data_IF_828374212284
#
_entry.id   IF_828374212284
#
_cell.length_a   1.000
_cell.length_b   1.000
_cell.length_c   1.000
_cell.angle_alpha   90.00
_cell.angle_beta   90.00
_cell.angle_gamma   90.00
#
_symmetry.space_group_name_H-M   'P 1'
#
loop_
_entity.id
_entity.type
_entity.pdbx_description
1 polymer ?
#
# COMPACT_ATOMS: atom_id res chain seq x y z
N UNK A 1 -13.97 -22.72 -0.15
CA UNK A 1 -12.75 -22.21 -1.82
C UNK A 1 -13.42 -21.20 -2.17
N UNK A 2 -11.72 -20.75 -1.78
CA UNK A 2 -11.49 -18.99 -2.06
C UNK A 2 -12.71 -18.13 -2.69
N UNK A 3 -12.84 -17.37 -1.96
CA UNK A 3 -12.77 -15.82 -2.19
C UNK A 3 -11.81 -15.16 -2.15
N UNK A 4 -10.97 -15.44 -2.76
CA UNK A 4 -9.42 -14.57 -3.33
C UNK A 4 -9.82 -13.02 -3.63
N UNK A 5 -9.41 -12.15 -3.66
CA UNK A 5 -9.56 -11.28 -4.60
C UNK A 5 -9.03 -11.66 -6.07
N UNK A 6 -9.78 -12.01 -6.69
CA UNK A 6 -9.55 -12.43 -8.01
C UNK A 6 -8.89 -12.15 -8.87
N UNK A 7 -7.76 -13.12 -8.77
CA UNK A 7 -6.07 -12.59 -10.31
C UNK A 7 -6.74 -12.47 -11.09
N UNK A 8 -7.03 -11.17 -12.07
CA UNK A 8 -6.71 -11.01 -13.33
C UNK A 8 -5.64 -11.76 -13.96
N UNK A 9 -5.35 -12.88 -14.00
CA UNK A 9 -4.07 -12.94 -14.87
C UNK A 9 -3.83 -13.17 -16.36
N UNK A 10 -4.63 -12.19 -16.81
CA UNK A 10 -4.31 -11.43 -17.44
C UNK A 10 -3.31 -10.70 -17.79
N UNK A 11 -2.18 -10.98 -18.72
CA UNK A 11 -0.83 -10.81 -18.97
C UNK A 11 -1.02 -9.16 -19.68
N UNK A 12 -2.16 -9.06 -20.48
CA UNK A 12 -2.43 -8.32 -21.30
C UNK A 12 -3.18 -7.08 -20.30
N UNK A 13 -3.56 -7.48 -18.87
CA UNK A 13 -4.20 -6.43 -18.25
C UNK A 13 -3.19 -5.74 -17.21
N UNK A 14 -1.84 -6.51 -17.40
CA UNK A 14 -0.81 -6.21 -15.99
C UNK A 14 -0.02 -5.25 -17.09
N UNK A 15 0.42 -5.39 -18.31
CA UNK A 15 0.72 -4.73 -19.07
C UNK A 15 0.38 -3.66 -19.57
N UNK A 16 -0.84 -3.58 -19.90
CA UNK A 16 -1.56 -1.95 -19.85
C UNK A 16 -1.96 -1.04 -18.74
N UNK A 17 -1.70 -1.81 -17.33
CA UNK A 17 -1.13 -0.97 -15.79
C UNK A 17 0.32 -0.31 -15.22
N UNK A 18 0.98 -1.51 -15.98
CA UNK A 18 2.10 -1.06 -16.21
C UNK A 18 2.91 0.27 -16.78
N UNK A 19 1.61 1.01 -17.78
CA UNK A 19 2.02 2.42 -18.47
C UNK A 19 1.39 3.43 -17.81
N UNK A 20 0.56 2.66 -16.60
CA UNK A 20 0.18 3.85 -15.48
C UNK A 20 1.32 4.29 -14.84
N UNK A 21 1.95 5.61 -14.94
CA UNK A 21 3.40 5.98 -14.19
C UNK A 21 3.39 6.17 -12.55
N UNK A 22 4.08 4.95 -12.38
CA UNK A 22 4.00 4.63 -11.07
C UNK A 22 4.29 5.55 -10.18
N UNK A 23 4.16 6.63 -8.98
CA UNK A 23 4.82 7.32 -8.08
C UNK A 23 6.28 6.86 -7.77
N UNK A 24 6.77 8.14 -8.28
CA UNK A 24 8.61 7.92 -7.41
C UNK A 24 8.83 9.24 -7.11
N UNK A 25 8.89 9.06 -5.73
CA UNK A 25 9.51 10.36 -4.70
C UNK A 25 11.31 10.57 -5.40
N UNK A 26 11.13 12.22 -5.82
CA UNK A 26 12.61 12.45 -5.73
C UNK A 26 13.28 12.50 -4.62
N UNK A 27 14.25 12.55 -4.61
CA UNK A 27 15.81 12.79 -3.54
C UNK A 27 15.30 13.20 -2.37
N UNK A 28 14.51 14.82 -3.23
CA UNK A 28 14.26 15.89 -1.65
C UNK A 28 13.18 15.54 -0.95
N UNK A 29 11.90 14.89 -1.62
CA UNK A 29 10.85 14.28 -1.33
C UNK A 29 10.98 12.97 -0.20
N UNK A 30 12.00 12.35 -0.55
CA UNK A 30 12.80 10.58 -0.33
C UNK A 30 13.19 11.49 0.99
N UNK A 31 14.60 12.62 1.33
CA UNK A 31 14.88 12.78 2.26
C UNK A 31 13.94 13.62 3.12
N UNK A 32 12.80 14.33 3.06
CA UNK A 32 11.93 15.23 3.51
C UNK A 32 11.01 13.94 4.49
N UNK A 33 11.13 13.25 3.58
CA UNK A 33 9.63 11.63 4.00
C UNK A 33 10.58 11.02 5.26
N UNK A 34 12.24 10.76 4.73
CA UNK A 34 12.88 10.04 6.15
C UNK A 34 12.92 10.87 7.36
N UNK A 35 12.93 12.31 7.37
CA UNK A 35 13.18 13.61 8.56
C UNK A 35 11.99 13.37 8.93
N UNK A 36 10.66 13.07 8.62
CA UNK A 36 9.52 13.06 8.73
C UNK A 36 9.11 11.96 10.03
N UNK A 37 9.44 10.88 9.48
CA UNK A 37 9.31 9.39 9.81
C UNK A 37 10.09 9.36 11.33
N UNK A 38 11.12 10.08 11.29
CA UNK A 38 12.22 9.54 12.30
C UNK A 38 12.85 8.37 12.14
N UNK A 39 14.02 7.55 12.38
CA UNK A 39 15.30 6.80 12.27
C UNK A 39 14.01 5.42 12.61
N UNK A 40 13.27 5.26 13.79
CA UNK A 40 12.79 3.83 13.70
C UNK A 40 11.71 3.78 12.95
N UNK A 41 11.39 4.26 12.37
CA UNK A 41 10.36 3.63 11.08
C UNK A 41 10.81 2.70 9.95
N UNK A 42 11.55 3.38 9.33
CA UNK A 42 12.90 2.57 8.58
C UNK A 42 13.62 1.28 8.90
N UNK A 43 13.79 1.04 10.28
CA UNK A 43 14.37 0.10 10.71
C UNK A 43 14.13 -0.99 10.27
N UNK A 44 14.48 -1.87 8.68
CA UNK A 44 14.17 -2.99 8.05
C UNK A 44 16.34 -2.73 8.44
N UNK A 45 17.09 -3.21 8.85
CA UNK A 45 18.63 -3.22 9.47
C UNK A 45 18.84 -3.39 7.42
N UNK A 46 19.24 -2.76 6.21
CA UNK A 46 19.59 -3.56 5.27
C UNK A 46 19.47 -3.07 3.87
N UNK A 47 18.71 -2.02 3.67
CA UNK A 47 18.78 -1.23 1.94
C UNK A 47 18.12 -0.16 2.14
N UNK A 48 18.24 1.14 1.95
CA UNK A 48 17.60 2.30 2.25
C UNK A 48 16.81 2.16 0.83
N UNK A 49 17.39 1.74 -0.48
CA UNK A 49 16.52 1.15 -1.73
C UNK A 49 15.38 0.36 -0.98
N UNK A 50 15.48 -0.65 -0.43
CA UNK A 50 14.31 -1.43 -0.23
C UNK A 50 13.39 -0.63 0.15
N UNK A 51 13.30 0.42 1.43
CA UNK A 51 12.37 1.01 1.97
C UNK A 51 12.15 2.26 0.55
N UNK A 52 12.84 3.07 0.55
CA UNK A 52 12.11 3.71 -1.19
C UNK A 52 11.23 3.06 -1.82
N UNK A 53 11.83 2.08 -2.82
CA UNK A 53 11.11 1.23 -3.48
C UNK A 53 10.03 0.55 -2.44
N UNK A 54 9.95 0.11 -1.23
CA UNK A 54 8.26 0.08 -0.92
C UNK A 54 7.38 1.09 -1.09
N UNK A 55 8.47 2.76 -0.66
CA UNK A 55 7.44 3.61 -0.15
C UNK A 55 6.57 3.90 -1.85
N UNK A 56 7.18 3.87 -2.55
CA UNK A 56 6.96 4.30 -4.02
C UNK A 56 5.40 3.42 -4.30
N UNK A 57 5.86 1.89 -4.52
CA UNK A 57 4.82 1.33 -4.66
C UNK A 57 3.65 1.32 -3.37
N UNK A 58 3.50 1.88 -2.40
CA UNK A 58 2.87 2.07 -1.57
C UNK A 58 2.23 3.06 -1.75
N UNK A 59 2.75 3.95 -2.12
CA UNK A 59 2.23 5.30 -3.00
C UNK A 59 1.52 5.13 -4.22
N UNK A 60 1.58 4.06 -5.17
CA UNK A 60 1.10 4.00 -6.78
C UNK A 60 0.08 3.12 -5.56
N UNK A 61 -0.23 2.84 -4.99
CA UNK A 61 -1.49 2.12 -5.30
C UNK A 61 -2.44 2.86 -4.41
N UNK A 62 -1.85 3.43 -3.08
CA UNK A 62 -2.80 4.41 -2.16
C UNK A 62 -3.56 5.23 -3.04
N UNK A 63 -2.75 6.08 -3.96
CA UNK A 63 -3.20 6.90 -4.93
C UNK A 63 -3.95 6.41 -6.09
N UNK A 64 -3.99 4.79 -6.04
CA UNK A 64 -4.96 4.34 -7.21
C UNK A 64 -4.22 4.43 -8.49
N UNK A 65 -3.11 4.51 -8.77
CA UNK A 65 -2.08 4.32 -10.11
C UNK A 65 -2.57 2.72 -10.64
N UNK A 66 -1.85 1.85 -9.38
CA UNK A 66 -1.96 0.62 -9.27
C UNK A 66 -2.38 -0.47 -8.64
N UNK A 67 -3.34 -1.44 -8.56
CA UNK A 67 -3.07 -2.34 -7.33
C UNK A 67 -2.15 -3.25 -7.28
N UNK A 68 -2.35 -3.69 -5.54
CA UNK A 68 -0.81 -4.63 -5.30
C UNK A 68 -0.53 -6.08 -5.70
N UNK A 69 -1.77 -6.33 -7.11
CA UNK A 69 -1.26 -7.84 -7.64
C UNK A 69 -0.84 -7.48 -8.52
N UNK A 70 -0.86 -5.79 -9.38
CA UNK A 70 -0.24 -5.47 -11.01
C UNK A 70 0.86 -4.69 -10.72
N UNK A 71 1.34 -5.03 -9.44
CA UNK A 71 2.94 -4.46 -9.48
C UNK A 71 4.12 -5.34 -9.92
N UNK A 72 4.94 -4.72 -10.58
CA UNK A 72 5.78 -5.69 -11.40
C UNK A 72 6.77 -6.30 -10.23
N UNK A 73 7.03 -7.43 -9.95
CA UNK A 73 7.94 -8.47 -8.88
C UNK A 73 9.12 -8.06 -8.84
N UNK A 74 9.91 -7.45 -10.13
CA UNK A 74 11.10 -7.48 -10.89
C UNK A 74 11.42 -5.50 -9.98
N UNK A 75 10.56 -5.06 -10.22
CA UNK A 75 11.13 -3.77 -9.29
C UNK A 75 10.92 -3.61 -7.87
N UNK A 76 9.62 -3.95 -7.52
CA UNK A 76 9.04 -3.62 -6.17
C UNK A 76 9.41 -5.18 -5.15
N UNK A 77 9.43 -6.35 -5.85
CA UNK A 77 9.41 -7.55 -4.96
C UNK A 77 7.80 -7.83 -4.55
N UNK A 78 7.76 -8.73 -3.65
CA UNK A 78 6.34 -9.41 -3.20
C UNK A 78 5.73 -8.68 -3.15
N UNK A 79 4.70 -8.40 -3.64
CA UNK A 79 3.42 -7.35 -3.29
C UNK A 79 2.57 -8.01 -1.83
N UNK A 80 2.59 -9.42 -1.23
CA UNK A 80 1.61 -9.95 -0.57
C UNK A 80 2.88 -9.11 1.02
N UNK A 81 3.96 -9.44 0.48
CA UNK A 81 5.12 -8.64 1.86
C UNK A 81 4.99 -7.30 1.66
N UNK A 82 4.56 -6.20 1.17
CA UNK A 82 4.46 -4.66 0.89
C UNK A 82 2.75 -4.41 0.88
N UNK A 83 2.11 -5.63 0.77
CA UNK A 83 0.66 -5.13 1.61
C UNK A 83 0.87 -4.92 2.66
N UNK A 84 1.31 -6.47 3.62
CA UNK A 84 1.62 -6.77 5.04
C UNK A 84 2.21 -5.36 5.56
N UNK A 85 2.87 -4.94 5.08
CA UNK A 85 4.16 -3.70 5.59
C UNK A 85 3.32 -2.17 5.61
N UNK A 86 2.63 -2.29 4.30
CA UNK A 86 1.94 -0.72 4.19
C UNK A 86 0.79 -0.69 5.47
N UNK A 87 0.05 -2.22 5.38
CA UNK A 87 -1.03 -2.31 6.93
C UNK A 87 -0.18 -1.86 8.36
N UNK A 88 0.57 -2.76 8.66
CA UNK A 88 1.87 -1.88 9.24
C UNK A 88 1.99 -0.29 9.96
N UNK A 89 1.96 0.37 8.55
CA UNK A 89 2.66 1.67 8.39
C UNK A 89 1.17 2.15 8.61
N UNK A 90 0.34 2.18 8.09
CA UNK A 90 -0.97 2.56 8.42
C UNK A 90 -1.90 2.61 9.60
N UNK A 91 -1.86 1.56 10.32
CA UNK A 91 -2.03 1.44 11.79
C UNK A 91 -1.34 2.17 12.73
N UNK A 92 0.05 2.45 12.33
CA UNK A 92 1.09 3.46 12.97
C UNK A 92 1.05 4.64 12.75
N UNK A 93 -0.02 5.18 11.73
CA UNK A 93 -0.50 6.61 11.28
C UNK A 93 0.92 7.16 10.64
N UNK A 94 1.91 6.29 9.95
CA UNK A 94 3.16 7.22 9.40
C UNK A 94 2.48 7.85 8.13
N UNK A 95 1.69 7.66 7.54
CA UNK A 95 1.58 8.22 6.09
C UNK A 95 0.78 9.40 6.14
N UNK A 96 -0.01 9.60 7.67
CA UNK A 96 -0.39 10.67 7.99
C UNK A 96 0.35 11.46 8.85
N UNK A 97 1.53 11.03 9.44
CA UNK A 97 2.63 11.84 10.16
C UNK A 97 3.57 12.29 8.82
N UNK A 98 3.82 11.32 7.70
CA UNK A 98 4.44 12.20 6.13
C UNK A 98 3.45 13.35 5.65
N UNK A 99 2.15 12.73 5.64
CA UNK A 99 1.05 14.40 5.27
C UNK A 99 1.00 15.29 5.80
N UNK A 100 1.28 15.22 7.58
CA UNK A 100 1.37 16.64 8.14
C UNK A 100 2.51 17.13 8.27
N UNK A 101 3.76 16.36 7.93
CA UNK A 101 5.14 17.21 7.89
C UNK A 101 5.09 17.90 6.48
N UNK A 102 4.36 18.08 5.54
CA UNK A 102 4.98 18.28 3.96
C UNK A 102 5.63 17.27 3.34
N UNK A 103 6.10 16.17 3.97
CA UNK A 103 6.75 15.35 2.91
C UNK A 103 6.37 14.73 1.84
N UNK A 104 4.79 14.94 2.00
CA UNK A 104 4.00 14.38 1.22
C UNK A 104 2.97 15.44 0.44
N UNK A 105 2.58 15.40 -0.94
CA UNK A 105 1.64 16.32 -1.19
C UNK A 105 0.01 16.09 -0.65
N UNK A 106 -0.45 17.43 -0.09
CA UNK A 106 -1.63 17.68 0.54
C UNK A 106 -2.90 17.24 -0.32
N UNK A 107 -2.67 17.02 -1.53
CA UNK A 107 -3.63 16.95 -2.70
C UNK A 107 -3.53 14.71 -2.59
N UNK A 108 -2.81 14.06 -1.90
CA UNK A 108 -2.95 12.81 -1.56
C UNK A 108 -3.63 12.41 -0.71
N UNK A 109 -3.82 13.18 0.50
CA UNK A 109 -4.04 12.87 1.29
C UNK A 109 -5.85 12.24 1.53
N UNK A 110 -6.63 12.72 0.39
CA UNK A 110 -7.95 11.78 0.10
C UNK A 110 -7.83 10.48 -0.48
N UNK A 111 -6.89 10.53 -1.25
CA UNK A 111 -6.74 9.33 -1.95
C UNK A 111 -5.99 8.37 -1.20
N UNK A 112 -5.34 8.51 -0.03
CA UNK A 112 -4.77 7.72 0.93
C UNK A 112 -5.82 7.50 2.10
N UNK A 113 -7.09 8.62 2.40
CA UNK A 113 -7.87 7.95 3.44
C UNK A 113 -9.21 7.28 2.51
N UNK A 114 -9.04 7.29 1.47
CA UNK A 114 -10.19 6.65 0.50
C UNK A 114 -9.72 5.21 0.48
N UNK A 115 -8.54 4.63 0.06
CA UNK A 115 -7.74 3.67 0.28
C UNK A 115 -7.62 3.04 1.58
N UNK A 116 -7.75 3.70 2.67
CA UNK A 116 -7.58 3.12 4.48
C UNK A 116 -9.28 2.74 4.24
N UNK A 117 -10.20 3.60 3.95
CA UNK A 117 -11.50 3.37 4.21
C UNK A 117 -11.89 1.79 3.40
N UNK A 118 -12.05 1.96 2.63
CA UNK A 118 -12.15 0.52 1.49
C UNK A 118 -11.24 -0.50 2.35
N UNK A 119 -10.53 -0.67 2.60
CA UNK A 119 -9.36 -1.61 3.71
C UNK A 119 -10.25 -2.10 4.74
N UNK A 120 -10.77 -0.97 5.53
CA UNK A 120 -11.49 -1.38 6.25
C UNK A 120 -13.20 -2.05 6.35
N UNK A 121 -13.86 -1.34 4.82
CA UNK A 121 -14.84 -1.77 4.38
C UNK A 121 -14.58 -4.03 4.28
N UNK A 122 -13.90 -3.72 3.71
CA UNK A 122 -12.99 -5.26 3.15
C UNK A 122 -12.76 -6.15 4.29
N UNK A 123 -12.31 -5.46 5.81
CA UNK A 123 -12.03 -6.43 7.02
C UNK A 123 -13.58 -6.84 7.30
N UNK A 124 -14.16 -5.67 7.28
CA UNK A 124 -15.63 -5.53 8.22
C UNK A 124 -16.64 -6.40 7.65
N UNK A 125 -16.77 -6.33 6.39
CA UNK A 125 -17.23 -7.83 5.17
C UNK A 125 -16.74 -9.08 5.30
N UNK A 126 -15.34 -9.40 5.57
CA UNK A 126 -14.94 -10.66 5.96
C UNK A 126 -14.60 -11.18 7.57
N UNK A 127 -15.35 -10.21 8.11
CA UNK A 127 -15.62 -10.51 9.81
C UNK A 127 -16.98 -10.51 9.71
N UNK A 128 -18.27 -9.98 9.00
CA UNK A 128 -19.65 -10.15 8.89
C UNK A 128 -19.96 -11.78 8.18
N UNK A 129 -18.81 -12.11 7.36
CA UNK A 129 -19.16 -12.77 6.34
C UNK A 129 -18.94 -14.26 7.44
N UNK A 130 -17.90 -14.48 8.30
CA UNK A 130 -17.08 -15.42 9.06
C UNK A 130 -18.23 -16.04 10.05
N UNK A 131 -18.59 -14.11 11.10
CA UNK A 131 -19.80 -14.57 11.83
C UNK A 131 -20.89 -15.56 11.07
N UNK A 132 -21.51 -14.76 9.92
CA UNK A 132 -22.42 -15.32 9.39
C UNK A 132 -22.21 -16.95 9.55
N UNK A 133 -21.37 -17.60 8.78
CA UNK A 133 -20.94 -18.86 8.43
C UNK A 133 -21.07 -19.46 10.24
N UNK A 134 -20.54 -18.95 11.12
CA UNK A 134 -20.58 -19.71 12.25
C UNK A 134 -22.02 -19.98 12.93
N UNK A 135 -22.47 -19.04 12.91
CA UNK A 135 -24.39 -18.79 13.12
C UNK A 135 -24.80 -20.08 12.21
N UNK A 136 -24.55 -20.42 11.53
CA UNK A 136 -25.41 -21.74 10.59
C UNK A 136 -25.12 -23.10 10.74
N UNK A 137 -23.80 -23.31 11.39
CA UNK A 137 -23.51 -24.11 11.80
C UNK A 137 -23.46 -24.78 13.40
N UNK A 138 -24.39 -24.03 14.04
CA UNK A 138 -25.54 -24.76 15.56
C UNK A 138 -26.77 -24.25 15.49
#
# INVERSE_FOLDING_TARGET
MEHDPTPRDDAATAAANAQRRAIALDDGEWEAFKRALGEPALVRAGSERDDRRFVDAALSVMTGHCYWTDLPAQDYGNWVSNYRRNRRWMARGVWLRALRSGALPQAWAQRIAQYAQRQDQERARRGARKRERLLRQE
#
